data_IF_823173361505
#
_entry.id   IF_823173361505
#
_cell.length_a   1.000
_cell.length_b   1.000
_cell.length_c   1.000
_cell.angle_alpha   90.00
_cell.angle_beta   90.00
_cell.angle_gamma   90.00
#
_symmetry.space_group_name_H-M   'P 1'
#
loop_
_entity.id
_entity.type
_entity.pdbx_description
1 polymer ?
#
# COMPACT_ATOMS: atom_id res chain seq x y z
N UNK A 1 8.50 6.36 -0.79
CA UNK A 1 7.53 5.36 -0.08
C UNK A 1 6.48 6.37 -0.74
N UNK A 2 5.23 5.74 -0.86
CA UNK A 2 3.74 6.39 -0.71
C UNK A 2 3.36 6.32 0.41
N UNK A 3 2.80 6.48 0.97
CA UNK A 3 1.67 6.51 2.74
C UNK A 3 0.13 6.58 2.17
N UNK A 4 -0.39 5.92 2.63
CA UNK A 4 -2.05 5.91 2.75
C UNK A 4 -2.45 6.45 1.09
N UNK A 5 -1.82 5.18 0.27
CA UNK A 5 -2.79 5.25 -1.01
C UNK A 5 -3.40 4.23 -1.28
N UNK A 6 -5.02 5.60 -1.71
CA UNK A 6 -5.98 4.96 -2.20
C UNK A 6 -6.49 4.20 -3.06
N UNK A 7 -5.76 4.34 -4.53
CA UNK A 7 -6.32 4.59 -5.72
C UNK A 7 -5.03 4.61 -6.77
N UNK A 8 -5.27 3.75 -7.54
CA UNK A 8 -4.18 3.59 -8.84
C UNK A 8 -3.79 4.99 -9.57
N UNK A 9 -4.83 6.12 -9.22
CA UNK A 9 -4.75 7.30 -9.73
C UNK A 9 -3.21 7.75 -8.82
N UNK A 10 -3.48 7.60 -7.42
CA UNK A 10 -1.96 7.91 -6.76
C UNK A 10 -1.32 7.57 -6.75
N UNK A 11 -0.89 6.32 -7.79
CA UNK A 11 0.20 5.57 -8.06
C UNK A 11 0.90 6.31 -9.46
N UNK A 12 -0.34 6.75 -10.42
CA UNK A 12 0.23 7.45 -11.41
C UNK A 12 0.48 8.74 -11.59
N UNK A 13 0.03 9.48 -10.89
CA UNK A 13 0.51 11.01 -9.82
C UNK A 13 1.81 11.27 -9.66
N UNK A 14 2.16 9.39 -8.81
CA UNK A 14 3.91 9.56 -8.24
C UNK A 14 4.34 9.10 -9.79
N UNK A 15 4.47 8.61 -10.46
CA UNK A 15 5.25 8.41 -11.25
C UNK A 15 5.16 9.18 -12.53
N UNK A 16 4.49 9.93 -12.83
CA UNK A 16 4.38 10.89 -13.39
C UNK A 16 5.56 12.01 -12.97
N UNK A 17 5.75 12.14 -11.52
CA UNK A 17 6.23 12.74 -10.73
C UNK A 17 8.14 12.61 -10.56
N UNK A 18 7.73 11.76 -10.81
CA UNK A 18 9.40 10.03 -10.65
C UNK A 18 9.96 10.70 -12.35
N UNK A 19 8.77 10.43 -13.16
CA UNK A 19 9.49 10.13 -14.74
C UNK A 19 9.93 11.99 -15.00
N UNK A 20 9.16 12.52 -14.41
CA UNK A 20 9.96 14.87 -14.67
C UNK A 20 11.00 14.87 -14.21
N UNK A 21 11.33 14.34 -12.74
CA UNK A 21 12.77 14.19 -12.63
C UNK A 21 14.22 13.04 -12.86
N UNK A 22 13.33 12.36 -13.94
CA UNK A 22 14.56 11.47 -14.67
C UNK A 22 15.49 10.52 -13.32
N UNK A 23 14.07 10.20 -12.27
CA UNK A 23 14.72 9.15 -11.87
C UNK A 23 14.25 7.76 -11.63
N UNK A 24 15.00 6.96 -11.63
CA UNK A 24 14.29 5.84 -11.99
C UNK A 24 14.28 4.90 -10.20
N UNK A 25 13.01 4.46 -9.83
CA UNK A 25 12.59 4.57 -8.46
C UNK A 25 11.64 3.08 -8.52
N UNK A 26 11.68 2.55 -7.95
CA UNK A 26 10.86 1.52 -7.39
C UNK A 26 9.74 2.19 -6.14
N UNK A 27 8.40 1.86 -6.62
CA UNK A 27 7.52 2.19 -5.56
C UNK A 27 6.97 1.31 -4.67
N UNK A 28 7.36 1.63 -3.29
CA UNK A 28 6.97 1.09 -2.23
C UNK A 28 5.39 1.95 -1.77
N UNK A 29 4.60 0.97 -1.57
CA UNK A 29 2.80 1.83 -1.38
C UNK A 29 2.72 1.25 -0.01
N UNK A 30 2.08 2.52 0.67
CA UNK A 30 1.41 1.93 1.80
C UNK A 30 0.33 1.93 1.78
N UNK A 31 -0.63 0.68 1.94
CA UNK A 31 -2.26 0.37 2.26
C UNK A 31 -2.21 1.01 4.16
N UNK A 32 -2.99 1.68 3.96
CA UNK A 32 -3.54 2.18 5.44
C UNK A 32 -5.11 2.72 5.49
N UNK A 33 -5.98 2.54 4.54
CA UNK A 33 -6.99 3.28 4.79
C UNK A 33 -8.12 2.05 4.02
N UNK A 34 -9.18 2.29 4.76
CA UNK A 34 -10.08 1.15 3.93
C UNK A 34 -10.50 1.32 2.51
N UNK A 35 -10.40 2.38 1.98
CA UNK A 35 -10.48 2.77 0.78
C UNK A 35 -9.08 2.22 -0.02
N UNK A 36 -7.78 2.21 0.05
CA UNK A 36 -6.99 1.81 -0.06
C UNK A 36 -6.54 -0.14 -0.22
N UNK A 37 -7.05 -0.39 0.86
CA UNK A 37 -7.39 -1.71 1.10
C UNK A 37 -8.31 -2.40 0.04
N UNK A 38 -9.63 -1.72 0.02
CA UNK A 38 -10.14 -2.16 -1.58
C UNK A 38 -9.98 -1.77 -2.90
N UNK A 39 -9.39 -1.09 -3.12
CA UNK A 39 -8.64 -1.09 -4.68
C UNK A 39 -7.53 -1.73 -4.61
N UNK A 40 -6.95 -2.28 -3.99
CA UNK A 40 -5.58 -2.86 -3.48
C UNK A 40 -5.23 -4.11 -4.69
N UNK A 41 -6.55 -4.41 -5.42
CA UNK A 41 -5.63 -5.24 -6.69
C UNK A 41 -5.39 -4.20 -7.82
N UNK A 42 -6.26 -3.25 -7.91
CA UNK A 42 -5.64 -1.99 -9.38
C UNK A 42 -4.38 -1.28 -8.67
N UNK A 43 -4.14 -1.18 -7.74
CA UNK A 43 -3.14 -0.23 -7.00
C UNK A 43 -2.13 -1.29 -7.44
N UNK A 44 -1.58 -2.53 -6.69
CA UNK A 44 -0.97 -3.76 -7.08
C UNK A 44 -0.79 -4.17 -9.02
N UNK A 45 -2.27 -3.80 -9.53
CA UNK A 45 -2.10 -3.98 -11.22
C UNK A 45 -1.00 -2.94 -11.76
N UNK A 46 -0.54 -1.88 -11.38
CA UNK A 46 0.48 -0.82 -11.75
C UNK A 46 1.69 -1.31 -11.89
N UNK A 47 2.41 -1.22 -12.95
CA UNK A 47 4.10 -1.93 -13.25
C UNK A 47 5.00 -1.33 -12.47
N UNK A 48 4.86 -0.22 -11.65
CA UNK A 48 5.19 0.78 -11.16
C UNK A 48 5.83 0.34 -9.57
N UNK A 49 4.54 -0.45 -8.93
CA UNK A 49 4.52 -0.64 -7.70
C UNK A 49 5.51 -2.22 -7.61
N UNK A 50 6.23 -2.15 -6.35
CA UNK A 50 7.58 -3.03 -6.02
C UNK A 50 7.23 -3.90 -4.64
N UNK A 51 6.44 -3.23 -4.20
CA UNK A 51 5.27 -4.07 -2.89
C UNK A 51 4.95 -3.08 -1.93
N UNK A 52 4.26 -3.81 -1.45
CA UNK A 52 3.57 -2.58 0.00
C UNK A 52 3.93 -2.96 1.10
N UNK A 53 3.00 -2.13 2.01
CA UNK A 53 3.30 -2.44 3.95
C UNK A 53 1.94 -2.12 4.28
N UNK A 54 1.43 -2.91 5.35
CA UNK A 54 0.17 -2.70 5.71
C UNK A 54 0.47 -1.92 7.17
N UNK A 55 -0.09 -0.49 7.22
CA UNK A 55 -0.46 0.44 8.52
C UNK A 55 -1.53 0.18 8.64
N UNK A 56 -1.34 -0.81 9.94
CA UNK A 56 -2.76 -1.31 10.49
C UNK A 56 -3.10 -0.07 11.31
N UNK A 57 -2.50 0.46 12.11
CA UNK A 57 -3.33 1.62 13.26
C UNK A 57 -3.74 2.60 12.60
N UNK A 58 -3.16 2.90 11.21
CA UNK A 58 -4.18 3.84 10.58
C UNK A 58 -5.51 3.40 9.77
N UNK A 59 -5.34 1.94 9.27
CA UNK A 59 -6.36 1.84 8.88
C UNK A 59 -7.63 1.57 9.76
N UNK A 60 -7.26 0.54 10.75
CA UNK A 60 -7.95 1.25 12.65
C UNK A 60 -8.61 2.35 12.50
N UNK A 61 -8.16 3.44 12.41
CA UNK A 61 -8.71 4.36 12.52
C UNK A 61 -9.07 5.45 11.44
N UNK A 62 -9.14 4.42 10.27
CA UNK A 62 -9.89 5.02 9.43
C UNK A 62 -11.16 4.37 9.50
N UNK A 63 -11.32 3.51 9.98
CA UNK A 63 -12.71 2.59 10.21
C UNK A 63 -13.64 3.23 11.81
N UNK A 64 -12.68 4.07 11.99
CA UNK A 64 -13.20 5.08 13.11
C UNK A 64 -12.58 4.25 14.28
N UNK A 65 -12.33 3.55 14.71
CA UNK A 65 -11.43 2.96 15.70
C UNK A 65 -10.37 3.54 16.71
N UNK A 66 -10.74 3.83 18.21
CA UNK A 66 -9.56 4.42 18.86
C UNK A 66 -8.94 3.63 19.83
N UNK A 67 -7.91 3.42 19.37
CA UNK A 67 -6.90 2.54 20.42
C UNK A 67 -5.71 2.01 20.11
N UNK A 68 -4.36 1.70 20.57
CA UNK A 68 -3.15 0.94 19.90
C UNK A 68 -3.38 -0.34 19.43
N UNK A 69 -3.71 -0.39 18.26
CA UNK A 69 -3.62 -1.72 18.15
C UNK A 69 -2.96 -3.17 18.89
N UNK A 70 -3.54 -4.05 19.77
CA UNK A 70 -2.82 -5.08 20.31
C UNK A 70 -2.41 -6.23 19.02
N UNK A 71 -1.35 -5.94 19.10
CA UNK A 71 -0.28 -6.78 17.59
C UNK A 71 -0.62 -8.35 17.70
N UNK A 72 -1.91 -8.60 17.34
CA UNK A 72 -2.22 -9.68 16.95
C UNK A 72 -1.78 -9.95 15.15
N UNK A 73 -0.67 -10.47 14.88
CA UNK A 73 -0.04 -10.83 14.17
C UNK A 73 -0.88 -11.11 12.80
N UNK A 74 -1.44 -10.51 11.80
CA UNK A 74 -1.73 -10.51 10.56
C UNK A 74 -0.98 -10.98 9.92
N UNK A 75 -0.67 -12.42 10.16
CA UNK A 75 0.74 -13.65 9.23
C UNK A 75 -0.03 -13.24 7.76
N UNK A 76 0.70 -13.28 6.75
CA UNK A 76 0.71 -13.20 5.59
C UNK A 76 1.61 -14.56 5.47
N UNK A 77 0.36 -15.66 5.33
CA UNK A 77 1.57 -17.07 4.43
C UNK A 77 1.85 -16.83 3.59
N UNK A 78 2.90 -16.55 2.69
CA UNK A 78 3.12 -16.57 1.56
C UNK A 78 2.32 -18.21 0.53
N UNK A 79 1.84 -18.16 -0.06
CA UNK A 79 1.05 -19.44 -0.41
C UNK A 79 2.09 -20.73 -1.44
N UNK A 80 3.15 -20.00 -1.69
CA UNK A 80 4.00 -20.36 -3.01
C UNK A 80 5.44 -20.71 -2.49
N UNK A 81 5.76 -20.94 -1.09
CA UNK A 81 6.77 -21.35 0.04
C UNK A 81 7.53 -23.48 -0.33
N UNK A 82 6.49 -23.74 -1.61
CA UNK A 82 6.56 -25.22 -1.07
C UNK A 82 6.01 -25.56 -2.62
N UNK A 83 6.75 -25.40 -3.31
CA UNK A 83 7.67 -26.12 -4.79
C UNK A 83 8.83 -25.88 -5.12
#
# INVERSE_FOLDING_TARGET
MIPKVNDASDIERATQAIERNSVSAKILVGIETVKGLMSVQDIFGTASVFAAYFGAEDYVHDLGGFGPIERRSAFCKDPDRNK
#
